data_IF_071233886445
#
_entry.id   IF_071233886445
#
_cell.length_a   1.000
_cell.length_b   1.000
_cell.length_c   1.000
_cell.angle_alpha   90.00
_cell.angle_beta   90.00
_cell.angle_gamma   90.00
#
_symmetry.space_group_name_H-M   'P 1'
#
loop_
_entity.id
_entity.type
_entity.pdbx_description
1 polymer ?
#
# COMPACT_ATOMS: atom_id res chain seq x y z
N UNK A 1 7.58 -4.99 -19.27
CA UNK A 1 7.52 -5.72 -17.54
C UNK A 1 6.95 -5.14 -17.09
N UNK A 2 6.64 -4.25 -16.59
CA UNK A 2 5.20 -4.12 -15.43
C UNK A 2 4.37 -4.97 -15.54
N UNK A 3 4.31 -5.69 -16.17
CA UNK A 3 2.87 -6.88 -16.50
C UNK A 3 3.49 -8.09 -15.69
N UNK A 4 4.66 -8.27 -16.22
CA UNK A 4 5.41 -9.71 -15.78
C UNK A 4 5.49 -9.83 -14.15
N UNK A 5 6.52 -8.63 -13.95
CA UNK A 5 6.47 -8.40 -12.42
C UNK A 5 5.24 -7.79 -11.72
N UNK A 6 3.88 -7.67 -12.38
CA UNK A 6 2.61 -7.66 -11.44
C UNK A 6 2.32 -9.33 -11.67
N UNK A 7 2.28 -10.40 -12.65
CA UNK A 7 1.74 -11.25 -12.62
C UNK A 7 2.47 -12.32 -11.70
N UNK A 8 4.44 -12.13 -11.61
CA UNK A 8 4.91 -12.64 -10.19
C UNK A 8 4.41 -12.88 -9.09
N UNK A 9 3.98 -11.32 -8.60
CA UNK A 9 3.44 -10.92 -7.45
C UNK A 9 2.52 -11.35 -7.00
N UNK A 10 1.44 -11.26 -8.28
CA UNK A 10 0.18 -12.30 -7.81
C UNK A 10 0.08 -13.40 -7.76
N UNK A 11 1.08 -14.43 -8.71
CA UNK A 11 1.40 -15.52 -8.47
C UNK A 11 2.30 -15.88 -7.05
N UNK A 12 2.84 -14.82 -5.93
CA UNK A 12 3.42 -15.31 -4.70
C UNK A 12 1.81 -15.44 -3.78
N UNK A 13 1.04 -14.27 -4.07
CA UNK A 13 0.32 -13.79 -3.67
C UNK A 13 -0.84 -15.03 -3.19
N UNK A 14 -1.20 -15.71 -4.20
CA UNK A 14 -1.96 -16.87 -4.79
C UNK A 14 -1.31 -18.32 -4.56
N UNK A 15 -0.18 -18.57 -4.62
CA UNK A 15 0.18 -19.83 -4.22
C UNK A 15 0.29 -20.42 -2.50
N UNK A 16 -0.27 -21.42 -2.51
CA UNK A 16 0.16 -22.43 -1.61
C UNK A 16 1.34 -23.01 -1.58
N UNK A 17 2.01 -23.63 -1.97
CA UNK A 17 3.27 -23.96 -2.06
C UNK A 17 4.49 -23.44 -1.66
N UNK A 18 5.07 -23.39 -0.40
CA UNK A 18 6.28 -22.85 0.12
C UNK A 18 7.34 -22.32 -0.68
N UNK A 19 7.50 -24.07 -1.21
CA UNK A 19 8.68 -24.32 -2.24
C UNK A 19 8.08 -23.03 -3.36
N UNK A 20 7.04 -22.94 -3.89
CA UNK A 20 7.00 -22.27 -5.25
C UNK A 20 7.11 -21.21 -5.04
N UNK A 21 6.36 -20.55 -3.85
CA UNK A 21 6.52 -19.43 -3.22
C UNK A 21 7.72 -18.82 -2.94
N UNK A 22 8.97 -19.46 -2.33
CA UNK A 22 10.22 -19.44 -2.32
C UNK A 22 11.33 -19.08 -3.71
N UNK A 23 10.94 -20.09 -4.87
CA UNK A 23 11.29 -19.67 -6.05
C UNK A 23 11.12 -18.35 -6.63
N UNK A 24 9.51 -18.14 -6.43
CA UNK A 24 8.83 -17.22 -6.92
C UNK A 24 9.85 -15.33 -6.52
N UNK A 25 9.68 -15.61 -5.00
CA UNK A 25 10.85 -14.68 -4.29
C UNK A 25 11.79 -14.57 -4.83
N UNK A 26 12.54 -15.44 -4.88
CA UNK A 26 14.12 -15.47 -5.69
C UNK A 26 13.88 -14.73 -7.32
N UNK A 27 12.88 -14.97 -7.80
CA UNK A 27 12.77 -14.28 -9.66
C UNK A 27 12.54 -13.04 -8.98
N UNK A 28 11.55 -12.31 -8.08
CA UNK A 28 11.15 -11.17 -7.53
C UNK A 28 12.57 -10.34 -7.29
N UNK A 29 13.47 -10.86 -6.46
CA UNK A 29 14.69 -10.48 -5.84
C UNK A 29 15.51 -10.41 -7.47
N UNK A 30 15.67 -11.04 -8.48
CA UNK A 30 16.34 -10.90 -9.50
C UNK A 30 15.68 -10.01 -10.22
N UNK A 31 14.56 -9.94 -10.18
CA UNK A 31 13.76 -8.92 -11.34
C UNK A 31 14.14 -7.50 -10.38
N UNK A 32 13.97 -7.11 -9.34
CA UNK A 32 14.30 -6.00 -8.26
C UNK A 32 15.93 -5.41 -8.42
N UNK A 33 16.89 -6.15 -9.00
CA UNK A 33 18.44 -5.98 -9.29
C UNK A 33 18.28 -4.86 -10.67
N UNK A 34 16.95 -5.24 -11.55
CA UNK A 34 17.11 -4.35 -12.81
C UNK A 34 16.37 -3.39 -12.27
N UNK A 35 14.77 -3.69 -12.31
CA UNK A 35 13.63 -2.70 -12.39
C UNK A 35 12.88 -2.78 -11.20
N UNK A 36 12.55 -1.44 -10.45
CA UNK A 36 11.79 -1.49 -9.53
C UNK A 36 9.84 -1.13 -10.09
N UNK A 37 9.44 -1.48 -10.96
CA UNK A 37 8.63 -0.77 -11.98
C UNK A 37 7.10 -0.75 -10.84
N UNK A 38 6.16 0.09 -10.57
CA UNK A 38 4.87 0.69 -10.36
C UNK A 38 3.92 -0.78 -11.23
N UNK A 39 3.73 -1.78 -9.78
CA UNK A 39 2.48 -2.66 -10.04
C UNK A 39 1.08 -2.32 -9.28
N UNK A 40 0.10 -2.50 -10.18
CA UNK A 40 -1.43 -2.73 -9.68
C UNK A 40 -1.74 -3.79 -9.49
N UNK A 41 -1.67 -3.98 -7.41
CA UNK A 41 -2.42 -5.37 -7.13
C UNK A 41 -4.24 -5.28 -6.42
N UNK A 42 -4.70 -6.23 -6.65
CA UNK A 42 -6.00 -6.52 -5.42
C UNK A 42 -5.64 -7.12 -4.67
N UNK A 43 -5.77 -7.20 -3.47
CA UNK A 43 -5.43 -8.28 -2.27
C UNK A 43 -6.39 -7.82 -1.03
N UNK A 44 -7.23 -8.93 -0.80
CA UNK A 44 -8.02 -8.75 0.36
C UNK A 44 -9.06 -7.59 0.36
N UNK A 45 -9.72 -7.35 -0.85
CA UNK A 45 -10.68 -6.43 -0.97
C UNK A 45 -10.44 -4.59 -0.99
N UNK A 46 -8.54 -4.77 -1.07
CA UNK A 46 -7.90 -3.88 -1.15
C UNK A 46 -7.16 -3.08 -2.84
N UNK A 47 -7.38 -2.21 -3.33
CA UNK A 47 -6.32 -2.43 -4.42
C UNK A 47 -5.32 -1.18 -4.13
N UNK A 48 -3.84 -1.31 -4.48
CA UNK A 48 -3.01 -0.34 -4.32
C UNK A 48 -2.03 -1.10 -5.84
N UNK A 49 -1.55 0.72 -6.04
CA UNK A 49 -0.60 0.82 -7.11
C UNK A 49 0.81 1.01 -5.70
N UNK A 50 2.00 0.22 -6.13
CA UNK A 50 3.55 0.44 -5.31
C UNK A 50 4.54 -0.05 -6.28
N UNK A 51 5.34 0.28 -5.91
CA UNK A 51 7.02 -0.55 -6.75
C UNK A 51 6.39 -1.76 -6.15
N UNK A 52 7.32 -2.87 -7.01
CA UNK A 52 7.68 -4.19 -7.38
C UNK A 52 8.30 -4.40 -5.55
N UNK A 53 8.95 -3.26 -5.49
CA UNK A 53 9.93 -4.02 -3.95
C UNK A 53 9.07 -4.14 -2.63
N UNK A 54 7.84 -3.23 -2.88
CA UNK A 54 6.98 -3.03 -1.80
C UNK A 54 6.64 -4.55 -0.99
N UNK A 55 6.20 -4.68 0.27
CA UNK A 55 5.81 -5.92 0.82
C UNK A 55 4.61 -6.32 1.37
N UNK A 56 4.02 -5.16 1.51
CA UNK A 56 2.75 -5.10 2.41
C UNK A 56 1.66 -6.10 2.58
N UNK A 57 1.33 -6.34 1.03
CA UNK A 57 0.15 -8.25 0.31
C UNK A 57 1.70 -8.94 1.01
N UNK A 58 2.20 -8.91 0.93
CA UNK A 58 3.32 -10.58 0.98
C UNK A 58 3.54 -10.66 2.74
N UNK A 59 3.39 -9.47 3.41
CA UNK A 59 3.88 -9.80 4.71
C UNK A 59 1.67 -9.90 5.44
N UNK A 60 0.81 -9.30 4.98
CA UNK A 60 -0.46 -10.01 5.04
C UNK A 60 -1.09 -11.37 4.69
N UNK A 61 -0.51 -12.17 3.46
CA UNK A 61 -0.14 -13.23 3.09
C UNK A 61 0.71 -14.11 4.30
N UNK A 62 1.86 -14.05 4.71
CA UNK A 62 2.37 -14.59 5.88
C UNK A 62 1.49 -14.09 7.25
N UNK A 63 1.54 -12.82 7.81
CA UNK A 63 0.94 -12.80 8.85
C UNK A 63 -0.45 -12.08 8.89
N UNK A 64 -1.89 -12.58 8.77
CA UNK A 64 -2.91 -12.90 8.36
C UNK A 64 -3.54 -11.35 8.83
N UNK A 65 -2.84 -11.14 10.09
CA UNK A 65 -3.32 -9.68 11.14
C UNK A 65 -2.71 -8.61 11.21
N UNK A 66 -1.63 -8.49 10.03
CA UNK A 66 -0.22 -7.37 9.73
C UNK A 66 -1.34 -6.21 9.12
N UNK A 67 -1.53 -5.12 10.12
CA UNK A 67 -2.22 -3.64 9.37
C UNK A 67 -3.59 -3.59 9.49
N UNK A 68 -4.16 -4.90 9.66
CA UNK A 68 -5.89 -5.54 9.60
C UNK A 68 -6.30 -4.84 10.67
N UNK A 69 -5.87 -4.47 11.48
CA UNK A 69 -6.71 -4.31 12.89
C UNK A 69 -6.48 -2.68 12.93
N UNK A 70 -5.79 -1.79 11.99
CA UNK A 70 -6.60 -0.18 11.73
C UNK A 70 -7.79 0.19 12.00
N UNK A 71 -8.36 -0.50 10.96
CA UNK A 71 -9.84 -0.78 10.81
C UNK A 71 -10.53 -0.77 11.79
N UNK A 72 -10.44 -1.85 12.76
CA UNK A 72 -11.03 -1.70 14.35
C UNK A 72 -10.53 0.06 14.92
N UNK A 73 -9.56 0.35 14.71
CA UNK A 73 -8.66 1.05 15.84
C UNK A 73 -9.92 2.63 15.09
N UNK A 74 -9.74 2.48 13.75
CA UNK A 74 -10.19 3.91 13.18
C UNK A 74 -11.97 3.56 13.11
N UNK A 75 -12.69 2.63 13.33
CA UNK A 75 -14.07 2.37 13.50
C UNK A 75 -14.52 2.44 14.76
N UNK A 76 -13.83 2.06 15.53
CA UNK A 76 -14.00 2.73 17.36
C UNK A 76 -14.01 4.02 17.59
N UNK A 77 -12.97 4.67 16.71
CA UNK A 77 -12.86 6.01 17.02
C UNK A 77 -14.04 6.71 16.73
N UNK A 78 -14.44 6.50 15.57
CA UNK A 78 -15.03 7.59 14.82
C UNK A 78 -16.53 7.25 15.42
N UNK A 79 -16.71 5.79 15.67
CA UNK A 79 -18.22 5.47 16.55
C UNK A 79 -18.39 6.57 17.50
N UNK A 80 -17.25 6.47 18.56
CA UNK A 80 -17.13 7.06 19.59
C UNK A 80 -17.11 8.81 19.42
N UNK A 81 -16.45 8.95 18.91
CA UNK A 81 -16.63 10.71 18.37
C UNK A 81 -17.40 11.19 17.49
N UNK A 82 -17.69 10.16 16.28
CA UNK A 82 -18.52 10.91 15.29
C UNK A 82 -17.77 11.52 14.17
N UNK A 83 -16.19 11.42 14.35
CA UNK A 83 -15.90 12.07 13.20
C UNK A 83 -14.55 11.15 13.52
N UNK A 84 -13.32 10.91 12.63
CA UNK A 84 -11.91 10.33 12.62
C UNK A 84 -10.78 11.49 11.59
N UNK A 85 -9.99 11.39 12.20
CA UNK A 85 -8.61 12.38 11.91
C UNK A 85 -7.38 11.30 12.33
N UNK A 86 -6.76 11.65 11.15
CA UNK A 86 -5.36 10.80 11.29
C UNK A 86 -4.36 11.77 10.61
N UNK A 87 -3.48 11.26 11.67
CA UNK A 87 -1.79 11.99 10.76
C UNK A 87 -1.04 10.62 10.73
N UNK A 88 -0.17 11.02 9.60
CA UNK A 88 0.68 9.99 9.15
C UNK A 88 1.61 9.98 8.47
N UNK A 89 3.20 9.93 9.48
CA UNK A 89 4.02 10.45 9.01
C UNK A 89 5.00 9.00 8.46
N UNK A 90 5.55 9.10 7.66
CA UNK A 90 6.11 7.95 6.81
C UNK A 90 4.95 7.24 5.89
N UNK A 91 4.37 7.87 5.42
CA UNK A 91 2.92 7.40 5.20
C UNK A 91 3.05 6.57 3.83
N UNK A 92 4.71 6.49 3.38
CA UNK A 92 5.02 5.88 2.21
C UNK A 92 4.35 6.01 0.72
N UNK A 93 3.21 4.48 0.74
CA UNK A 93 2.58 4.69 -0.65
C UNK A 93 0.89 4.86 0.16
N UNK A 94 0.45 5.17 0.95
CA UNK A 94 -0.72 5.47 2.21
C UNK A 94 -1.27 4.48 2.24
N UNK A 95 -0.59 3.27 2.46
CA UNK A 95 -1.34 2.01 2.72
C UNK A 95 -2.24 1.95 4.18
N UNK A 96 -1.45 2.44 5.33
CA UNK A 96 -1.81 2.71 6.23
C UNK A 96 -3.26 3.44 6.64
N UNK A 97 -3.61 4.36 5.63
CA UNK A 97 -4.48 5.00 5.41
C UNK A 97 -5.89 4.65 4.55
N UNK A 98 -4.97 3.77 3.47
CA UNK A 98 -6.25 3.20 2.91
C UNK A 98 -6.48 1.50 3.99
N UNK A 99 -6.01 1.06 4.50
CA UNK A 99 -6.34 0.08 5.61
C UNK A 99 -7.63 0.38 6.60
N UNK A 100 -7.13 2.02 6.97
CA UNK A 100 -8.22 2.23 8.08
C UNK A 100 -9.67 2.21 7.80
N UNK A 101 -9.50 2.08 6.08
CA UNK A 101 -11.32 1.70 5.70
C UNK A 101 -12.33 2.68 6.52
N UNK A 102 -12.12 3.87 6.61
CA UNK A 102 -13.21 4.84 7.40
C UNK A 102 -13.16 6.10 6.75
N UNK A 103 -14.26 6.85 6.43
CA UNK A 103 -14.08 8.37 6.41
C UNK A 103 -13.74 8.94 6.99
N UNK A 104 -13.09 10.35 7.25
CA UNK A 104 -12.58 10.77 7.67
C UNK A 104 -11.62 11.90 7.01
N UNK A 105 -10.85 12.93 8.04
CA UNK A 105 -9.78 13.62 7.57
C UNK A 105 -8.04 12.72 7.77
N UNK A 106 -7.53 13.06 6.36
CA UNK A 106 -6.61 12.61 6.46
C UNK A 106 -5.04 13.60 6.14
N UNK A 107 -4.34 13.84 7.13
CA UNK A 107 -2.70 13.70 6.82
C UNK A 107 -1.72 13.08 6.62
N UNK A 108 -1.37 12.65 5.65
CA UNK A 108 -0.30 12.17 4.70
C UNK A 108 1.09 12.68 4.64
N UNK A 109 1.89 12.47 5.49
CA UNK A 109 3.17 13.32 5.38
C UNK A 109 4.66 12.05 5.15
N UNK A 110 5.07 12.31 3.31
CA UNK A 110 5.89 11.83 3.48
C UNK A 110 7.37 12.43 3.07
N UNK A 111 8.83 12.18 3.17
CA UNK A 111 9.75 12.57 3.22
C UNK A 111 10.20 12.68 1.61
N UNK A 112 9.92 11.11 1.01
CA UNK A 112 9.88 11.12 -0.27
C UNK A 112 9.22 11.29 -1.50
N UNK A 113 9.39 12.49 -2.16
CA UNK A 113 8.42 12.84 -3.18
C UNK A 113 8.33 12.03 -4.47
N UNK A 114 8.42 10.97 -4.66
CA UNK A 114 8.53 9.62 -5.48
C UNK A 114 7.12 9.19 -5.38
N UNK A 115 6.91 8.93 -3.89
CA UNK A 115 5.43 8.80 -3.23
C UNK A 115 4.29 9.55 -3.43
N UNK A 116 4.33 10.75 -3.92
CA UNK A 116 3.27 11.97 -3.89
C UNK A 116 2.11 11.07 -4.84
N UNK A 117 2.17 10.92 -5.67
CA UNK A 117 1.32 10.19 -6.82
C UNK A 117 1.28 9.19 -6.38
N UNK A 118 1.56 8.03 -5.88
CA UNK A 118 1.05 7.03 -5.17
C UNK A 118 0.35 7.12 -3.90
N UNK A 119 -0.10 7.76 -3.70
CA UNK A 119 -0.44 8.34 -1.97
C UNK A 119 -1.70 8.90 -2.64
N UNK A 120 -1.89 10.03 -3.46
CA UNK A 120 -3.07 10.40 -3.98
C UNK A 120 -4.01 9.10 -4.99
N UNK A 121 -3.18 8.42 -5.41
CA UNK A 121 -3.58 7.11 -6.25
C UNK A 121 -4.09 6.50 -5.66
N UNK A 122 -3.74 5.62 -4.28
CA UNK A 122 -4.25 4.89 -3.56
C UNK A 122 -5.23 5.39 -2.70
N UNK A 123 -5.58 6.64 -2.13
CA UNK A 123 -6.28 7.13 -1.17
C UNK A 123 -7.47 6.90 -2.22
N UNK A 124 -7.42 7.67 -3.96
CA UNK A 124 -8.50 7.37 -4.80
C UNK A 124 -8.97 6.03 -4.93
N UNK A 125 -8.40 5.02 -4.77
CA UNK A 125 -8.88 3.70 -4.97
C UNK A 125 -10.33 3.34 -3.93
N UNK A 126 -9.33 3.75 -2.85
CA UNK A 126 -10.38 3.44 -1.16
C UNK A 126 -11.09 4.11 -1.46
N UNK A 127 -10.63 5.60 -1.33
CA UNK A 127 -12.14 6.77 -1.05
C UNK A 127 -12.45 8.00 -2.33
N UNK A 128 -13.23 6.97 -3.57
CA UNK A 128 -13.19 7.58 -4.70
C UNK A 128 -13.70 9.25 -4.85
N UNK A 129 -14.47 9.62 -3.36
CA UNK A 129 -15.23 11.15 -3.43
C UNK A 129 -14.45 11.81 -2.62
N UNK A 130 -13.20 11.34 -2.05
CA UNK A 130 -11.90 12.41 -1.41
C UNK A 130 -11.49 12.98 -2.35
N UNK A 131 -11.56 14.91 -1.43
CA UNK A 131 -10.87 15.84 -1.88
C UNK A 131 -9.37 15.63 -1.44
N UNK A 132 -8.66 15.58 -2.33
CA UNK A 132 -7.03 15.04 -2.26
C UNK A 132 -6.66 16.81 -2.78
N UNK A 133 -5.88 17.33 -1.47
CA UNK A 133 -4.99 18.36 -1.41
C UNK A 133 -3.29 18.13 -1.30
N UNK A 134 -2.73 17.99 -2.06
CA UNK A 134 -0.97 17.31 -2.44
C UNK A 134 -0.10 19.16 -2.21
N UNK A 135 0.29 18.81 -0.94
CA UNK A 135 1.58 19.97 -0.56
C UNK A 135 2.77 19.16 -1.00
N UNK A 136 4.18 19.76 -1.82
CA UNK A 136 5.02 18.99 -2.02
C UNK A 136 6.08 20.39 -1.72
N UNK A 137 7.10 20.51 -0.86
CA UNK A 137 7.91 21.85 -0.09
C UNK A 137 9.09 20.92 -1.28
N UNK A 138 9.59 19.84 -1.73
CA UNK A 138 10.81 19.33 -2.09
C UNK A 138 11.27 18.45 -1.48
N UNK A 139 11.50 17.68 -1.86
CA UNK A 139 12.45 15.84 -1.39
C UNK A 139 12.57 14.95 -1.59
N UNK A 140 13.62 14.51 -1.14
CA UNK A 140 13.89 13.01 -1.94
C UNK A 140 15.45 13.34 -2.61
N UNK A 141 16.43 12.51 -2.59
CA UNK A 141 17.48 12.64 -3.55
C UNK A 141 17.42 12.63 -4.53
N UNK A 142 18.06 13.33 -5.70
CA UNK A 142 17.98 13.27 -7.09
C UNK A 142 18.78 12.33 -7.69
#
# INVERSE_FOLDING_TARGET
MKFFAQFIYQQILNANSKIFVYFLLKLRKILLKFINPIITLNYRGFKLDMPLSHTIFYYQKLYPNYDMQLHKIASYIKHKLNYFNMIDVGANIGDTAVFTNVEGEYLLIEGEASYNNLIAKNISYQYPNSQIFLASNGGGWI
#
